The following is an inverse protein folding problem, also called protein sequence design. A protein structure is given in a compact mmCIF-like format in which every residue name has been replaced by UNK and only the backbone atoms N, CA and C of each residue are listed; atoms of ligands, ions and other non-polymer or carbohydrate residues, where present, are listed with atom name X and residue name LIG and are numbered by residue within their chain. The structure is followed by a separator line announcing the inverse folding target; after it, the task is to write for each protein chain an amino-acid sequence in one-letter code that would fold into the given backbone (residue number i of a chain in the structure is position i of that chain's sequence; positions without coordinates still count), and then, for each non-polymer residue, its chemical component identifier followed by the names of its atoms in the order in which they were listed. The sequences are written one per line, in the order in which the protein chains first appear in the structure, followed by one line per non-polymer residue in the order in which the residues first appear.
data_IF_468091886080
#
_entry.id   IF_468091886080
#
_cell.length_a   1.000
_cell.length_b   1.000
_cell.length_c   1.000
_cell.angle_alpha   90.00
_cell.angle_beta   90.00
_cell.angle_gamma   90.00
#
_symmetry.space_group_name_H-M   'P 1'
#
loop_
_entity.id
_entity.type
_entity.pdbx_description
1 polymer ?
#
# COMPACT_ATOMS: atom_id res chain seq x y z
N UNK A 1 4.54 -25.96 -15.31
CA UNK A 1 4.57 -25.19 -15.73
C UNK A 1 5.32 -24.12 -16.07
N UNK A 2 4.52 -23.70 -17.04
CA UNK A 2 5.00 -22.51 -18.00
C UNK A 2 5.92 -21.29 -17.14
N UNK A 3 7.04 -20.89 -17.36
CA UNK A 3 7.14 -19.24 -16.44
C UNK A 3 7.06 -18.54 -17.33
N UNK A 4 5.82 -18.11 -17.03
CA UNK A 4 5.78 -16.70 -18.18
C UNK A 4 6.48 -15.67 -17.52
N UNK A 5 7.47 -14.91 -18.37
CA UNK A 5 8.27 -14.12 -18.54
C UNK A 5 7.60 -12.82 -18.46
N UNK A 6 7.83 -11.83 -17.30
CA UNK A 6 7.18 -10.47 -17.57
C UNK A 6 7.02 -9.65 -18.74
N UNK A 7 6.45 -9.50 -19.38
CA UNK A 7 6.47 -8.28 -20.86
C UNK A 7 6.86 -6.87 -20.33
N UNK A 8 7.66 -6.00 -20.95
CA UNK A 8 8.02 -4.76 -21.49
C UNK A 8 7.05 -4.41 -20.90
N UNK A 9 5.88 -3.97 -21.08
CA UNK A 9 4.46 -2.93 -20.36
C UNK A 9 4.26 -3.55 -19.16
N UNK A 10 4.55 -4.98 -18.61
CA UNK A 10 4.38 -5.14 -17.27
C UNK A 10 5.22 -4.68 -16.30
N UNK A 11 6.78 -4.92 -16.77
CA UNK A 11 7.64 -4.57 -16.14
C UNK A 11 7.85 -2.72 -15.75
N UNK A 12 7.22 -1.84 -16.84
CA UNK A 12 7.00 -0.62 -16.92
C UNK A 12 5.98 -0.05 -16.03
N UNK A 13 4.59 -0.80 -16.15
CA UNK A 13 3.49 -0.48 -15.04
C UNK A 13 3.43 -1.24 -13.52
N UNK A 14 4.69 -1.88 -12.98
CA UNK A 14 4.96 -2.12 -12.21
C UNK A 14 5.72 -0.70 -11.81
N UNK A 15 7.15 -0.57 -12.14
CA UNK A 15 7.70 0.63 -12.09
C UNK A 15 7.37 1.97 -11.78
N UNK A 16 6.34 1.98 -12.91
CA UNK A 16 5.75 3.53 -12.64
C UNK A 16 4.38 3.21 -11.73
N UNK A 17 3.74 2.13 -11.27
CA UNK A 17 2.90 2.05 -10.01
C UNK A 17 3.57 2.37 -8.93
N UNK A 18 4.90 1.85 -8.57
CA UNK A 18 5.95 1.96 -7.60
C UNK A 18 6.04 3.36 -6.93
N UNK A 19 6.89 4.15 -8.22
CA UNK A 19 7.99 5.34 -8.15
C UNK A 19 6.26 6.14 -7.62
N UNK A 20 4.76 6.36 -8.86
CA UNK A 20 4.10 6.98 -8.34
C UNK A 20 3.72 7.17 -6.69
N UNK A 21 3.26 6.20 -5.91
CA UNK A 21 3.30 5.78 -4.64
C UNK A 21 4.21 6.38 -3.97
N UNK A 22 5.22 6.04 -4.17
CA UNK A 22 6.68 6.50 -3.43
C UNK A 22 6.76 7.75 -3.70
N UNK A 23 7.00 8.77 -4.34
CA UNK A 23 6.26 10.34 -4.85
C UNK A 23 5.56 10.80 -4.22
N UNK A 24 4.79 10.22 -4.16
CA UNK A 24 3.12 10.96 -3.30
C UNK A 24 3.76 10.70 -1.60
N UNK A 25 4.40 9.69 -1.51
CA UNK A 25 3.70 9.67 0.10
C UNK A 25 5.01 9.89 0.42
N UNK A 26 6.60 9.88 -0.16
CA UNK A 26 7.71 10.40 0.27
C UNK A 26 7.27 11.98 0.30
N UNK A 27 7.25 12.38 -0.50
CA UNK A 27 6.89 14.11 -0.38
C UNK A 27 5.91 14.75 0.39
N UNK A 28 5.05 13.58 0.28
CA UNK A 28 3.99 14.49 1.31
C UNK A 28 4.65 14.04 2.85
N UNK A 29 4.77 13.02 3.18
CA UNK A 29 5.80 13.26 4.76
C UNK A 29 7.21 13.98 5.05
N UNK A 30 7.54 14.33 4.25
CA UNK A 30 8.50 14.99 3.95
C UNK A 30 8.05 16.49 3.92
N UNK A 31 7.14 17.31 3.46
CA UNK A 31 6.59 18.23 3.18
C UNK A 31 5.71 18.45 4.66
N UNK A 32 4.94 17.45 5.43
CA UNK A 32 4.42 17.13 6.46
C UNK A 32 5.54 17.96 7.35
N UNK A 33 6.49 16.88 7.94
CA UNK A 33 7.15 17.00 8.72
C UNK A 33 8.39 18.61 8.66
N UNK A 34 8.28 19.27 7.23
CA UNK A 34 9.08 20.54 6.82
C UNK A 34 8.01 21.58 7.78
N UNK A 35 6.88 21.47 7.42
CA UNK A 35 5.73 22.47 7.93
C UNK A 35 5.56 22.50 9.70
N UNK A 36 5.76 21.27 10.27
CA UNK A 36 6.23 21.20 12.01
C UNK A 36 7.39 21.66 12.23
N UNK A 37 8.31 21.47 11.27
CA UNK A 37 9.49 22.26 11.66
C UNK A 37 10.01 23.88 11.47
N UNK A 38 8.56 24.36 11.33
CA UNK A 38 8.45 25.51 10.98
C UNK A 38 7.75 26.38 12.16
N UNK A 39 7.18 25.42 13.37
CA UNK A 39 6.52 25.63 14.48
C UNK A 39 7.25 25.21 15.82
N UNK A 40 7.55 23.77 15.69
CA UNK A 40 8.46 23.45 16.55
C UNK A 40 9.66 22.48 16.44
N UNK A 41 10.40 22.56 17.40
CA UNK A 41 12.06 21.62 16.83
C UNK A 41 11.76 19.98 16.58
N UNK A 42 12.34 19.91 15.63
CA UNK A 42 12.42 18.47 15.00
C UNK A 42 13.29 17.68 15.89
N UNK A 43 13.10 16.42 16.26
CA UNK A 43 13.92 15.76 16.77
C UNK A 43 14.78 15.12 15.84
N UNK A 44 16.06 14.73 16.63
CA UNK A 44 16.85 13.17 15.62
C UNK A 44 17.39 12.68 16.57
N UNK A 45 17.40 11.29 15.95
CA UNK A 45 18.54 10.07 16.87
C UNK A 45 19.56 9.80 16.65
N UNK A 46 20.73 10.97 17.22
CA UNK A 46 21.93 11.10 16.27
C UNK A 46 22.72 10.39 17.66
N UNK A 47 23.51 9.09 18.01
CA UNK A 47 24.21 8.76 18.86
C UNK A 47 25.26 9.10 18.85
N UNK A 48 26.06 9.02 20.10
CA UNK A 48 27.83 9.57 20.28
C UNK A 48 29.08 8.69 19.11
N UNK A 49 28.29 7.96 18.56
CA UNK A 49 28.95 7.48 17.45
C UNK A 49 28.95 7.65 16.36
N UNK A 50 28.17 8.48 16.04
CA UNK A 50 27.79 9.13 14.68
C UNK A 50 28.60 10.34 14.50
N UNK A 51 29.31 11.03 15.46
CA UNK A 51 29.96 11.92 15.52
C UNK A 51 31.70 11.71 15.51
N UNK A 52 31.83 10.56 15.05
CA UNK A 52 32.89 9.86 15.06
C UNK A 52 33.49 9.21 13.56
N UNK A 53 32.06 9.56 12.77
CA UNK A 53 31.84 8.95 11.32
C UNK A 53 32.42 10.43 10.17
N UNK A 54 33.73 10.06 9.77
CA UNK A 54 33.94 10.95 9.22
C UNK A 54 32.97 11.11 7.18
N UNK A 55 32.75 12.37 7.18
CA UNK A 55 32.85 12.56 6.11
C UNK A 55 33.92 12.13 4.75
N UNK A 56 33.20 11.31 3.59
CA UNK A 56 33.67 10.75 2.81
C UNK A 56 33.07 11.15 1.17
N UNK A 57 33.49 12.44 0.65
CA UNK A 57 32.92 12.64 -0.55
C UNK A 57 32.33 11.53 -1.51
N UNK A 58 33.57 10.56 -2.10
CA UNK A 58 33.48 9.41 -2.84
C UNK A 58 32.14 8.53 -2.52
N UNK A 59 31.70 8.47 -1.32
CA UNK A 59 30.80 7.46 -1.08
C UNK A 59 29.18 7.77 -1.65
N UNK A 60 29.55 9.24 -1.98
CA UNK A 60 28.38 9.49 -3.06
C UNK A 60 27.97 8.46 -4.39
N UNK A 61 29.28 7.76 -4.66
CA UNK A 61 29.37 6.68 -5.72
C UNK A 61 28.20 5.14 -5.34
N UNK A 62 28.94 5.08 -4.44
CA UNK A 62 28.06 3.97 -3.87
C UNK A 62 26.57 4.05 -3.56
N UNK A 63 26.62 5.13 -2.70
CA UNK A 63 25.25 5.76 -2.52
C UNK A 63 24.33 6.19 -3.99
N UNK A 64 24.31 6.36 -4.58
CA UNK A 64 23.71 6.84 -5.84
C UNK A 64 23.18 5.63 -6.91
N UNK A 65 24.24 4.36 -6.32
CA UNK A 65 23.95 3.07 -7.25
C UNK A 65 22.19 2.59 -6.74
N UNK A 66 21.85 3.43 -5.17
CA UNK A 66 20.74 2.72 -4.53
C UNK A 66 19.37 2.63 -5.70
N UNK A 67 19.30 4.10 -6.45
CA UNK A 67 18.47 4.25 -7.40
C UNK A 67 18.46 3.62 -9.09
N UNK A 68 19.38 3.68 -9.30
CA UNK A 68 20.31 2.40 -10.39
C UNK A 68 19.64 1.31 -10.10
N UNK A 69 19.90 0.03 -8.86
CA UNK A 69 19.72 -0.93 -8.41
C UNK A 69 18.07 -0.75 -8.56
N UNK A 70 17.39 -0.21 -7.48
CA UNK A 70 16.19 -0.11 -7.99
C UNK A 70 15.36 -0.05 -9.07
N UNK A 71 15.95 0.91 -9.93
CA UNK A 71 15.53 0.44 -11.25
C UNK A 71 15.52 -0.52 -11.93
N UNK A 72 16.94 -0.76 -11.94
CA UNK A 72 17.24 -2.30 -12.67
C UNK A 72 16.74 -3.60 -12.48
N UNK A 73 16.16 -3.27 -10.92
CA UNK A 73 15.81 -4.64 -10.30
C UNK A 73 14.25 -5.33 -10.87
N UNK A 74 13.38 -4.26 -11.76
CA UNK A 74 12.14 -4.43 -11.97
C UNK A 74 12.44 -5.04 -13.76
N UNK A 75 13.71 -5.28 -14.25
CA UNK A 75 13.98 -5.67 -15.28
C UNK A 75 14.91 -6.47 -15.98
N UNK A 76 15.74 -6.94 -14.85
CA UNK A 76 16.34 -8.42 -14.39
C UNK A 76 15.67 -9.77 -13.86
N UNK A 77 14.25 -9.31 -12.80
CA UNK A 77 13.84 -9.77 -12.76
C UNK A 77 13.12 -11.20 -13.84
N UNK A 78 13.45 -12.41 -13.37
CA UNK A 78 12.75 -13.23 -14.19
C UNK A 78 11.50 -13.39 -14.65
N UNK A 79 10.73 -13.48 -13.12
CA UNK A 79 9.18 -14.44 -13.62
C UNK A 79 7.98 -13.35 -13.21
N UNK A 80 7.13 -13.12 -13.48
CA UNK A 80 5.66 -12.31 -12.92
C UNK A 80 5.54 -11.84 -11.65
N UNK A 81 5.67 -13.38 -11.37
CA UNK A 81 5.89 -14.07 -10.00
C UNK A 81 6.79 -13.36 -8.94
N UNK A 82 7.97 -13.06 -9.67
CA UNK A 82 8.99 -12.69 -8.74
C UNK A 82 8.83 -11.02 -8.95
N UNK A 83 8.29 -10.56 -10.05
CA UNK A 83 8.06 -9.06 -10.51
C UNK A 83 6.98 -8.43 -9.60
N UNK A 84 6.16 -9.31 -9.15
CA UNK A 84 5.17 -9.04 -8.28
C UNK A 84 5.48 -9.40 -6.59
N UNK A 85 6.14 -10.24 -6.48
CA UNK A 85 6.93 -10.33 -4.77
C UNK A 85 7.92 -8.93 -4.36
N UNK A 86 8.46 -8.37 -5.77
CA UNK A 86 9.41 -7.46 -5.97
C UNK A 86 8.86 -6.22 -5.50
N UNK A 87 7.79 -5.64 -6.42
CA UNK A 87 6.85 -4.62 -6.28
C UNK A 87 6.16 -4.78 -5.06
N UNK A 88 5.75 -6.13 -4.45
CA UNK A 88 5.00 -6.07 -3.11
C UNK A 88 6.11 -6.07 -2.37
N UNK A 89 7.19 -5.98 -1.94
CA UNK A 89 7.99 -5.47 -0.66
C UNK A 89 8.46 -4.19 -1.46
N UNK A 90 8.60 -3.82 -2.26
CA UNK A 90 8.65 -2.18 -2.22
C UNK A 90 7.98 -1.58 -1.74
N UNK A 91 6.87 -1.53 -2.02
CA UNK A 91 5.28 -0.78 -2.05
C UNK A 91 5.13 -1.12 -0.35
N UNK A 92 5.49 -2.17 0.39
CA UNK A 92 4.92 -2.46 2.03
C UNK A 92 6.08 -1.31 2.54
N UNK A 93 7.50 -1.59 2.23
CA UNK A 93 8.39 -1.13 3.17
C UNK A 93 8.07 0.65 2.66
N UNK A 94 8.09 0.88 1.44
CA UNK A 94 7.42 2.52 1.15
C UNK A 94 6.48 2.62 2.43
N UNK A 95 5.15 2.24 2.40
CA UNK A 95 4.41 2.62 2.89
C UNK A 95 4.43 2.42 4.56
N UNK A 96 4.90 1.42 4.92
CA UNK A 96 5.60 1.42 6.36
C UNK A 96 6.05 2.54 6.66
N UNK A 97 7.58 3.10 6.52
CA UNK A 97 8.43 3.52 6.48
C UNK A 97 7.82 5.12 6.52
N UNK A 98 6.45 5.55 5.52
CA UNK A 98 6.14 6.88 5.69
C UNK A 98 5.50 6.96 6.86
N UNK A 99 4.77 5.54 7.59
CA UNK A 99 3.97 5.90 8.38
C UNK A 99 5.09 6.10 9.57
N UNK A 100 6.38 5.27 9.63
CA UNK A 100 7.38 5.81 10.89
C UNK A 100 7.67 7.38 10.66
N UNK A 101 7.75 8.06 8.92
CA UNK A 101 7.88 9.56 9.39
C UNK A 101 7.02 10.44 9.96
N UNK A 102 5.78 9.68 9.18
CA UNK A 102 4.16 10.50 9.90
C UNK A 102 4.33 10.24 11.63
N UNK A 103 4.87 9.39 12.09
CA UNK A 103 4.83 9.42 13.83
C UNK A 103 5.82 9.65 14.71
N UNK A 104 6.88 9.89 13.89
CA UNK A 104 8.46 9.76 14.03
C UNK A 104 8.68 11.00 13.41
N UNK A 105 8.63 12.30 13.13
CA UNK A 105 9.12 12.82 12.06
C UNK A 105 10.50 13.31 12.73
N UNK A 106 11.51 13.10 11.99
CA UNK A 106 13.04 12.44 12.56
C UNK A 106 13.75 14.06 11.48
N UNK A 107 15.00 14.30 11.60
CA UNK A 107 15.92 14.92 10.46
C UNK A 107 17.44 14.72 11.26
N UNK A 108 17.71 14.96 10.51
CA UNK A 108 19.46 14.61 10.46
C UNK A 108 20.42 15.67 10.95
N UNK A 109 20.97 14.77 11.77
CA UNK A 109 21.66 16.32 13.31
C UNK A 109 22.67 16.75 12.53
N UNK A 110 23.57 16.16 11.73
CA UNK A 110 25.12 16.90 11.43
C UNK A 110 24.26 18.00 10.51
N UNK A 111 24.89 19.37 10.40
CA UNK A 111 24.51 20.22 8.79
C UNK A 111 26.06 20.15 8.23
N UNK A 112 25.15 19.57 6.92
CA UNK A 112 26.47 19.49 5.94
C UNK A 112 26.65 21.08 5.82
N UNK A 113 27.90 21.29 6.21
CA UNK A 113 28.14 23.00 6.70
C UNK A 113 28.10 23.72 5.02
N UNK A 114 27.20 24.01 4.93
CA UNK A 114 27.20 25.18 3.45
C UNK A 114 28.21 26.21 3.96
N UNK A 115 28.98 26.41 4.65
CA UNK A 115 29.91 27.37 5.68
C UNK A 115 31.10 26.73 5.80
N UNK A 116 31.63 25.41 5.65
CA UNK A 116 32.53 24.36 5.93
C UNK A 116 33.21 24.69 5.02
N UNK A 117 34.86 25.19 5.10
CA UNK A 117 35.79 25.60 4.08
C UNK A 117 36.02 24.25 3.79
N UNK A 118 35.78 22.84 3.93
CA UNK A 118 35.72 21.81 3.93
C UNK A 118 34.81 21.23 2.79
N UNK A 119 33.67 21.95 2.62
CA UNK A 119 32.59 21.94 1.48
C UNK A 119 32.87 22.46 0.48
N UNK A 120 33.40 23.73 0.52
CA UNK A 120 33.66 24.78 -1.02
C UNK A 120 35.24 23.78 -1.18
N UNK A 121 35.92 23.53 -0.42
CA UNK A 121 37.26 22.60 -1.24
C UNK A 121 36.73 21.70 -1.55
N UNK A 122 35.43 21.18 -1.72
CA UNK A 122 35.56 20.06 -2.60
C UNK A 122 35.69 20.01 -3.78
N UNK A 123 35.83 19.61 -4.95
CA UNK A 123 36.51 19.19 -6.07
C UNK A 123 34.83 19.89 -6.81
N UNK A 124 34.78 20.56 -7.96
CA UNK A 124 33.41 21.27 -8.22
C UNK A 124 32.19 19.95 -8.52
N UNK A 125 32.97 18.52 -9.29
CA UNK A 125 32.18 17.35 -9.79
C UNK A 125 31.33 16.79 -8.07
N UNK A 126 32.23 17.04 -7.00
CA UNK A 126 31.75 16.47 -5.78
C UNK A 126 30.16 17.40 -5.25
N UNK A 127 30.35 19.11 -5.63
CA UNK A 127 29.36 19.48 -5.04
C UNK A 127 28.13 19.48 -5.84
N UNK A 128 28.50 18.90 -7.67
CA UNK A 128 27.37 18.96 -8.04
C UNK A 128 26.29 17.69 -7.49
N UNK A 129 27.60 16.58 -7.43
CA UNK A 129 26.70 15.15 -7.23
C UNK A 129 25.89 15.79 -6.14
N UNK A 130 26.40 16.19 -5.13
CA UNK A 130 25.86 16.57 -3.60
C UNK A 130 24.48 17.33 -3.91
N UNK A 131 25.08 18.37 -4.53
CA UNK A 131 23.04 19.55 -5.21
C UNK A 131 22.25 18.37 -5.51
N UNK A 132 23.30 17.34 -6.70
CA UNK A 132 22.04 16.68 -7.11
C UNK A 132 20.91 15.21 -6.35
N UNK A 133 21.85 15.38 -5.14
CA UNK A 133 21.47 14.52 -4.21
C UNK A 133 20.41 15.09 -3.26
N UNK A 134 20.77 16.03 -3.19
CA UNK A 134 19.71 17.04 -1.67
C UNK A 134 18.72 17.58 -2.51
N UNK A 135 18.56 17.65 -3.94
CA UNK A 135 17.02 17.67 -4.91
C UNK A 135 16.78 16.81 -4.68
N UNK A 136 17.08 15.67 -4.65
CA UNK A 136 16.02 14.14 -4.68
C UNK A 136 15.41 13.38 -3.47
N UNK A 137 16.68 13.81 -2.27
CA UNK A 137 16.54 12.90 -0.96
C UNK A 137 16.50 14.34 0.23
N UNK A 138 15.43 13.93 0.72
CA UNK A 138 14.36 14.81 1.33
C UNK A 138 15.07 14.64 3.23
N UNK A 139 15.23 16.03 3.58
CA UNK A 139 16.10 16.26 5.07
C UNK A 139 15.34 15.55 6.12
N UNK A 140 13.82 15.40 6.15
CA UNK A 140 13.11 14.69 7.03
C UNK A 140 12.51 13.41 7.00
N UNK A 141 13.20 12.08 6.23
CA UNK A 141 12.51 11.03 5.77
C UNK A 141 13.42 10.42 6.60
N UNK A 142 14.01 10.09 7.54
CA UNK A 142 15.30 10.09 8.32
C UNK A 142 15.51 8.55 8.44
N UNK A 143 14.46 8.09 9.79
CA UNK A 143 14.19 7.10 10.44
C UNK A 143 13.01 6.12 10.14
N UNK A 144 12.63 4.90 9.75
CA UNK A 144 14.11 4.01 9.27
C UNK A 144 14.39 4.21 8.23
N UNK A 145 15.89 4.15 7.77
CA UNK A 145 16.65 3.77 6.62
C UNK A 145 15.88 3.21 5.11
N UNK A 146 15.11 3.79 4.44
CA UNK A 146 14.97 3.34 2.87
C UNK A 146 15.77 2.88 2.13
N UNK A 147 17.03 3.32 1.74
CA UNK A 147 18.10 2.98 1.18
C UNK A 147 18.66 1.54 1.72
N UNK A 148 18.52 1.69 2.94
CA UNK A 148 19.25 0.50 3.90
C UNK A 148 17.39 -0.63 3.28
N UNK A 149 17.07 -0.14 3.83
CA UNK A 149 15.88 -1.37 3.47
C UNK A 149 15.43 -1.70 1.97
N UNK A 150 15.68 -1.05 0.80
CA UNK A 150 15.34 -1.30 -0.14
C UNK A 150 16.96 -2.23 -0.43
N UNK A 151 18.06 -2.05 -0.12
CA UNK A 151 18.76 -2.53 -0.35
C UNK A 151 19.18 -4.10 0.17
N UNK A 152 18.79 -4.44 0.94
CA UNK A 152 18.38 -5.66 2.05
C UNK A 152 17.22 -6.34 1.00
N UNK A 153 16.08 -5.79 0.77
CA UNK A 153 15.11 -6.07 0.17
C UNK A 153 15.26 -6.84 -1.98
N UNK A 154 16.30 -5.63 -1.97
CA UNK A 154 16.72 -5.88 -3.27
C UNK A 154 18.04 -7.35 -3.41
N UNK A 155 18.93 -7.24 -2.66
CA UNK A 155 19.72 -8.22 -2.16
C UNK A 155 18.96 -9.77 -2.30
N UNK A 156 17.69 -9.92 -1.06
CA UNK A 156 16.97 -11.30 -1.45
C UNK A 156 16.16 -11.27 -2.67
N UNK A 157 15.82 -10.60 -3.26
CA UNK A 157 14.84 -10.60 -4.08
C UNK A 157 15.46 -10.81 -5.02
N UNK A 158 16.87 -10.48 -5.29
CA UNK A 158 18.04 -10.57 -6.62
C UNK A 158 18.61 -12.38 -6.60
N UNK A 159 18.64 -12.75 -5.53
CA UNK A 159 19.48 -13.72 -4.64
C UNK A 159 19.40 -14.99 -5.72
N UNK A 160 18.46 -15.22 -6.29
CA UNK A 160 18.43 -16.22 -7.42
C UNK A 160 17.78 -16.13 -8.77
N UNK A 161 17.25 -14.84 -9.36
CA UNK A 161 16.98 -14.70 -10.56
C UNK A 161 18.19 -14.36 -11.48
N UNK A 162 19.09 -14.99 -11.76
CA UNK A 162 20.76 -14.78 -12.69
C UNK A 162 20.98 -16.13 -12.67
N UNK A 163 20.18 -16.76 -13.53
CA UNK A 163 20.17 -18.20 -14.17
C UNK A 163 21.14 -17.94 -15.43
N UNK A 164 21.06 -16.98 -16.45
CA UNK A 164 21.32 -16.36 -17.69
C UNK A 164 22.93 -16.55 -17.86
N UNK A 165 23.60 -16.04 -16.82
CA UNK A 165 24.76 -16.00 -16.93
C UNK A 165 25.43 -17.19 -16.31
N UNK A 166 26.37 -18.36 -17.33
CA UNK A 166 26.96 -19.23 -17.37
C UNK A 166 28.12 -18.94 -15.73
N UNK A 167 27.92 -19.08 -14.74
CA UNK A 167 29.07 -19.03 -13.94
C UNK A 167 30.30 -18.20 -13.65
N UNK A 168 30.11 -17.06 -12.85
CA UNK A 168 30.35 -17.41 -11.22
C UNK A 168 29.36 -16.62 -10.57
N UNK A 169 28.27 -17.76 -10.14
CA UNK A 169 27.14 -17.56 -9.12
C UNK A 169 28.09 -16.76 -7.77
N UNK A 170 29.10 -17.19 -7.46
CA UNK A 170 29.76 -16.83 -6.51
C UNK A 170 30.25 -15.51 -6.40
N UNK A 171 30.74 -15.07 -7.66
CA UNK A 171 30.86 -13.50 -8.18
C UNK A 171 29.71 -12.79 -8.49
N UNK A 172 28.94 -12.78 -8.88
CA UNK A 172 27.53 -12.16 -8.82
C UNK A 172 26.79 -12.02 -7.52
N UNK A 173 27.11 -12.72 -6.43
CA UNK A 173 26.77 -12.81 -5.48
C UNK A 173 27.27 -11.70 -4.19
N UNK A 174 28.75 -12.19 -4.85
CA UNK A 174 29.63 -11.18 -3.96
C UNK A 174 29.21 -9.46 -4.27
N UNK A 175 29.69 -9.28 -5.60
CA UNK A 175 29.65 -8.55 -5.80
C UNK A 175 27.94 -7.36 -5.58
N UNK A 176 26.73 -8.23 -5.78
CA UNK A 176 25.64 -8.27 -4.98
C UNK A 176 26.04 -7.57 -3.60
N UNK A 177 26.23 -8.57 -2.66
CA UNK A 177 26.58 -8.29 -1.42
C UNK A 177 27.53 -6.95 -1.04
N UNK A 178 28.43 -6.68 -1.91
CA UNK A 178 29.27 -5.69 -2.02
C UNK A 178 28.36 -4.42 -2.46
N UNK A 179 27.82 -4.21 -3.18
CA UNK A 179 26.99 -3.62 -3.57
C UNK A 179 25.82 -2.94 -2.72
N UNK A 180 24.68 -3.99 -2.00
CA UNK A 180 23.56 -3.98 -1.15
C UNK A 180 24.85 -3.02 -0.09
N UNK A 181 25.74 -3.81 0.78
CA UNK A 181 26.32 -3.39 1.50
C UNK A 181 26.87 -1.64 1.61
N UNK A 182 27.90 -1.93 0.60
CA UNK A 182 28.26 -0.16 0.12
C UNK A 182 27.76 0.40 -0.03
N UNK A 183 26.01 0.41 -0.80
CA UNK A 183 24.84 1.26 -0.43
C UNK A 183 24.72 1.27 1.28
N UNK A 184 24.64 0.89 1.86
CA UNK A 184 23.96 0.86 3.55
C UNK A 184 25.03 1.83 3.81
N UNK A 185 26.64 1.20 4.17
CA UNK A 185 27.53 2.27 4.50
C UNK A 185 27.80 3.25 4.12
N UNK A 186 27.54 3.63 2.56
CA UNK A 186 27.37 5.15 2.02
C UNK A 186 26.90 5.83 2.39
N UNK A 187 25.64 5.54 3.70
CA UNK A 187 24.61 6.54 3.95
C UNK A 187 25.05 7.35 5.19
N UNK A 188 25.86 6.40 5.75
CA UNK A 188 26.61 6.75 7.07
C UNK A 188 27.89 8.02 6.01
N UNK A 189 28.69 7.54 5.83
CA UNK A 189 30.02 8.43 5.12
C UNK A 189 29.71 9.26 4.11
N UNK A 190 28.01 9.79 3.67
CA UNK A 190 27.68 10.72 2.83
C UNK A 190 26.81 11.73 3.81
N UNK A 191 26.51 11.20 5.25
CA UNK A 191 25.83 12.19 6.30
C UNK A 191 24.54 12.03 5.80
N UNK A 192 23.98 11.12 5.40
CA UNK A 192 22.24 11.08 5.11
C UNK A 192 21.35 10.34 6.11
N UNK A 193 22.40 9.54 7.01
CA UNK A 193 21.86 8.79 8.07
C UNK A 193 22.87 8.57 9.32
N UNK A 194 22.12 8.63 10.51
CA UNK A 194 22.73 7.83 11.36
C UNK A 194 22.62 6.35 11.58
N UNK A 195 23.16 5.77 12.25
CA UNK A 195 23.18 4.63 12.93
C UNK A 195 22.19 3.96 12.80
N UNK A 196 21.11 4.44 13.85
CA UNK A 196 20.30 4.07 14.33
C UNK A 196 19.10 4.14 12.57
N UNK A 197 19.32 5.11 11.91
CA UNK A 197 18.72 4.86 10.81
C UNK A 197 18.46 3.83 9.99
N UNK A 198 20.13 3.01 10.04
CA UNK A 198 20.80 2.23 9.47
C UNK A 198 20.13 1.08 10.23
N UNK A 199 19.99 0.95 11.25
CA UNK A 199 19.22 -0.25 11.91
C UNK A 199 17.83 -0.47 11.89
N UNK A 200 17.31 0.23 11.67
CA UNK A 200 15.75 0.32 11.91
C UNK A 200 15.39 0.24 10.09
N UNK A 201 16.08 0.71 9.21
CA UNK A 201 15.96 0.58 8.02
C UNK A 201 16.18 -1.22 7.57
N UNK A 202 17.12 -1.47 8.82
CA UNK A 202 16.99 -3.51 8.52
C UNK A 202 16.29 -4.34 9.07
N UNK A 203 15.82 -3.71 10.25
CA UNK A 203 14.79 -4.15 11.34
C UNK A 203 13.58 -4.04 10.13
N UNK A 204 13.51 -3.03 9.36
CA UNK A 204 11.78 -2.93 8.55
C UNK A 204 12.09 -3.75 7.40
N UNK A 205 13.30 -4.16 6.89
CA UNK A 205 13.72 -5.26 5.64
C UNK A 205 12.91 -6.41 6.01
N UNK A 206 13.47 -6.84 7.38
CA UNK A 206 13.32 -8.07 7.92
C UNK A 206 11.90 -8.00 8.57
N UNK A 207 11.56 -7.56 8.77
CA UNK A 207 9.45 -7.29 8.47
C UNK A 207 8.88 -7.32 7.70
N UNK A 208 9.14 -6.95 6.86
CA UNK A 208 8.76 -6.86 5.72
C UNK A 208 8.66 -8.13 4.45
N UNK A 209 9.78 -8.77 5.15
CA UNK A 209 10.47 -10.31 4.58
C UNK A 209 9.17 -11.35 5.11
N UNK A 210 9.15 -11.40 6.26
CA UNK A 210 8.38 -11.50 7.52
C UNK A 210 7.30 -11.52 6.72
N UNK A 211 6.06 -10.30 6.62
CA UNK A 211 4.91 -10.31 6.26
C UNK A 211 4.87 -10.59 4.93
N UNK A 212 5.50 -10.43 4.11
CA UNK A 212 5.34 -10.91 2.49
C UNK A 212 5.31 -12.29 2.35
N UNK A 213 6.19 -13.05 3.07
CA UNK A 213 6.32 -14.48 3.26
C UNK A 213 5.04 -14.95 3.49
N UNK A 214 4.67 -14.79 4.30
CA UNK A 214 3.16 -15.12 5.01
C UNK A 214 1.67 -14.34 4.29
N UNK A 215 2.22 -13.67 3.40
CA UNK A 215 1.17 -12.90 2.14
C UNK A 215 1.31 -14.04 1.37
N UNK A 216 2.23 -14.44 0.85
CA UNK A 216 3.05 -15.04 -0.19
C UNK A 216 2.41 -16.74 -0.30
N UNK A 217 3.13 -17.37 0.91
CA UNK A 217 2.85 -18.61 1.21
C UNK A 217 1.73 -19.13 1.12
N UNK A 218 0.48 -18.44 2.50
CA UNK A 218 -0.64 -18.81 2.74
C UNK A 218 -2.14 -18.11 1.92
N UNK A 219 -1.61 -17.63 1.50
CA UNK A 219 -3.02 -16.61 0.17
C UNK A 219 -2.91 -16.85 -1.20
N UNK A 220 -4.06 -17.47 -1.25
CA UNK A 220 -4.74 -17.44 -2.78
C UNK A 220 -3.84 -15.94 -3.32
N UNK A 221 -3.69 -15.66 -4.87
CA UNK A 221 -3.23 -15.04 -5.70
C UNK A 221 -4.27 -13.55 -5.50
N UNK A 222 -5.66 -14.03 -5.56
CA UNK A 222 -6.73 -13.54 -5.92
C UNK A 222 -6.86 -12.48 -4.12
N UNK A 223 -6.52 -13.15 -2.83
CA UNK A 223 -6.85 -12.58 -1.91
C UNK A 223 -5.53 -12.01 -1.39
N UNK A 224 -4.27 -11.88 -1.72
CA UNK A 224 -2.98 -11.82 -1.82
C UNK A 224 -3.19 -10.45 -2.47
N UNK A 225 -3.71 -10.18 -3.82
CA UNK A 225 -3.91 -8.65 -4.36
C UNK A 225 -4.80 -8.16 -3.35
N UNK A 226 -5.86 -8.63 -3.20
CA UNK A 226 -6.70 -7.77 -1.94
C UNK A 226 -5.95 -7.33 -0.80
N UNK A 227 -5.36 -8.00 -0.04
CA UNK A 227 -4.78 -7.63 1.16
C UNK A 227 -3.82 -6.56 0.34
N UNK A 228 -3.11 -6.72 -0.33
CA UNK A 228 -1.94 -5.66 -0.67
C UNK A 228 -2.87 -4.42 -0.67
N UNK A 229 -3.43 -4.35 -1.74
CA UNK A 229 -4.48 -2.96 -2.31
C UNK A 229 -5.39 -2.27 -1.39
N UNK A 230 -5.62 -3.15 -0.07
CA UNK A 230 -6.45 -2.58 1.06
C UNK A 230 -5.78 -1.87 1.66
N UNK A 231 -4.42 -2.34 2.26
CA UNK A 231 -3.09 -2.36 3.38
C UNK A 231 -2.52 -0.77 2.55
N UNK A 232 -2.15 -0.87 1.13
CA UNK A 232 -1.49 -0.10 1.04
C UNK A 232 -2.77 1.35 0.91
N UNK A 233 -3.92 0.58 0.54
CA UNK A 233 -5.08 2.40 0.41
C UNK A 233 -5.53 2.51 1.61
N UNK A 234 -5.83 1.29 2.98
CA UNK A 234 -5.60 1.95 4.34
C UNK A 234 -4.48 3.31 4.84
N UNK A 235 -3.51 3.32 4.49
CA UNK A 235 -2.14 3.32 4.84
C UNK A 235 -2.06 4.80 4.16
N UNK A 236 -1.78 4.57 2.73
CA UNK A 236 -1.71 6.19 1.37
C UNK A 236 -2.57 6.72 2.35
N UNK A 237 -4.48 6.47 2.33
CA UNK A 237 -4.86 7.62 2.59
C UNK A 237 -5.16 7.99 3.77
N UNK A 238 -4.60 7.25 4.64
CA UNK A 238 -4.49 7.79 6.25
C UNK A 238 -3.39 8.68 5.94
N UNK A 239 -2.16 8.62 5.55
CA UNK A 239 -1.08 9.51 5.53
C UNK A 239 -1.76 10.91 4.72
N UNK A 240 -2.57 10.38 3.71
CA UNK A 240 -2.88 11.87 2.87
C UNK A 240 -3.53 12.65 3.49
N UNK A 241 -4.51 11.88 4.60
CA UNK A 241 -5.81 12.68 5.34
C UNK A 241 -4.99 13.55 6.47
N UNK A 242 -4.45 12.56 6.93
CA UNK A 242 -3.52 13.00 8.23
C UNK A 242 -2.36 14.24 8.33
N UNK A 243 -2.26 14.37 6.89
CA UNK A 243 -0.59 15.42 6.68
C UNK A 243 -1.04 16.63 5.46
N UNK A 244 -1.97 16.20 4.00
CA UNK A 244 -2.38 17.00 3.31
C UNK A 244 -2.98 18.69 3.89
N UNK A 245 -3.60 18.08 5.13
CA UNK A 245 -4.45 19.27 5.64
C UNK A 245 -3.69 20.04 6.42
N UNK A 246 -2.96 19.51 7.62
CA UNK A 246 -1.59 20.57 7.81
C UNK A 246 -0.74 21.33 7.13
N UNK A 247 -0.52 20.87 5.36
CA UNK A 247 -0.35 22.02 4.75
C UNK A 247 -1.11 23.21 4.62
N UNK A 248 -1.83 23.61 4.79
CA UNK A 248 -2.84 24.44 4.39
C UNK A 248 -3.48 25.19 5.45
N UNK A 249 -4.01 24.33 6.29
CA UNK A 249 -4.74 24.98 7.37
C UNK A 249 -3.96 25.51 8.67
N UNK A 250 -4.43 26.71 9.17
CA UNK A 250 -3.48 27.64 9.67
C UNK A 250 -3.70 26.56 11.49
N UNK A 251 -2.65 26.33 12.23
CA UNK A 251 -2.73 25.88 13.50
C UNK A 251 -3.45 26.39 14.72
N UNK A 252 -4.29 27.57 14.35
CA UNK A 252 -5.32 28.47 15.25
C UNK A 252 -6.18 27.86 15.41
N UNK A 253 -6.72 26.76 14.71
CA UNK A 253 -7.83 26.58 14.97
C UNK A 253 -7.83 24.79 15.37
N UNK A 254 -7.58 24.83 16.63
CA UNK A 254 -7.66 23.26 17.59
C UNK A 254 -8.67 22.15 16.91
N UNK A 255 -10.15 22.46 16.62
CA UNK A 255 -10.61 21.08 16.16
C UNK A 255 -10.80 20.92 15.09
N UNK A 256 -10.47 21.69 13.86
CA UNK A 256 -10.29 21.26 12.29
C UNK A 256 -9.51 20.29 12.46
N UNK A 257 -8.03 19.92 12.82
CA UNK A 257 -6.79 19.33 12.79
C UNK A 257 -7.13 17.97 13.61
N UNK A 258 -8.17 17.52 15.03
CA UNK A 258 -8.55 16.70 15.65
C UNK A 258 -9.55 16.13 14.73
N UNK A 259 -10.46 17.08 14.07
CA UNK A 259 -11.43 16.03 13.81
C UNK A 259 -10.93 15.16 12.39
N UNK A 260 -10.29 16.06 11.39
CA UNK A 260 -9.55 15.80 10.30
C UNK A 260 -8.45 14.14 10.69
N UNK A 261 -7.53 14.00 11.80
CA UNK A 261 -7.15 13.48 12.12
C UNK A 261 -8.03 12.00 12.38
N UNK A 262 -9.14 12.49 13.64
CA UNK A 262 -9.96 10.98 13.72
C UNK A 262 -10.68 10.19 12.73
N UNK A 263 -10.77 11.12 11.61
CA UNK A 263 -11.28 10.70 10.29
C UNK A 263 -10.06 9.52 9.78
N UNK A 264 -8.82 10.62 9.58
CA UNK A 264 -7.74 9.74 9.03
C UNK A 264 -7.66 8.33 9.69
N UNK A 265 -7.77 8.21 11.25
CA UNK A 265 -7.43 7.00 11.77
C UNK A 265 -8.54 5.77 11.84
N UNK A 266 -9.85 6.01 11.31
CA UNK A 266 -10.99 5.38 11.41
C UNK A 266 -10.84 4.86 9.85
N UNK A 267 -10.35 5.56 9.07
CA UNK A 267 -9.42 5.31 7.47
C UNK A 267 -8.41 4.18 7.37
N UNK A 268 -8.17 4.38 7.78
CA UNK A 268 -6.79 3.39 8.52
C UNK A 268 -7.35 2.08 9.34
N UNK A 269 -8.15 2.35 10.15
CA UNK A 269 -8.59 0.88 10.83
C UNK A 269 -9.68 0.54 9.58
N UNK A 270 -10.75 0.99 9.12
CA UNK A 270 -11.54 0.22 8.36
C UNK A 270 -11.20 -0.80 7.46
N UNK A 271 -10.09 0.10 6.67
CA UNK A 271 -9.35 -0.65 5.40
C UNK A 271 -8.18 -1.58 5.82
N UNK A 272 -7.38 -1.44 6.79
CA UNK A 272 -6.83 -2.08 7.75
C UNK A 272 -7.07 -3.96 8.07
N UNK A 273 -8.80 -3.60 8.79
CA UNK A 273 -9.37 -4.46 9.12
C UNK A 273 -9.36 -5.36 8.00
N UNK A 274 -9.92 -4.61 6.76
CA UNK A 274 -10.46 -5.40 5.36
C UNK A 274 -9.30 -6.18 4.85
N UNK A 275 -8.05 -5.82 5.22
CA UNK A 275 -6.69 -6.32 4.96
C UNK A 275 -6.64 -7.11 5.86
N UNK A 276 -6.77 -7.69 6.99
CA UNK A 276 -6.14 -8.51 7.81
C UNK A 276 -7.78 -9.37 7.59
N UNK A 277 -8.64 -9.26 7.52
CA UNK A 277 -9.67 -10.25 6.87
C UNK A 277 -9.16 -11.26 5.61
N UNK A 278 -9.24 -10.55 4.74
CA UNK A 278 -8.28 -10.94 3.64
C UNK A 278 -7.11 -11.76 4.00
N UNK A 279 -6.60 -11.94 4.95
CA UNK A 279 -4.84 -12.27 5.60
C UNK A 279 -5.68 -13.36 6.49
N UNK A 280 -7.01 -13.34 7.25
CA UNK A 280 -6.97 -14.49 7.83
C UNK A 280 -8.26 -15.61 7.62
N UNK A 281 -8.83 -15.15 6.36
CA UNK A 281 -9.79 -15.84 5.76
C UNK A 281 -10.75 -16.43 7.02
N UNK A 282 -11.29 -15.97 8.22
CA UNK A 282 -12.33 -16.73 8.81
C UNK A 282 -13.71 -16.21 8.87
N UNK A 283 -14.53 -16.93 8.33
CA UNK A 283 -15.61 -17.24 8.24
C UNK A 283 -16.48 -17.01 9.50
N UNK A 284 -16.46 -16.83 10.85
CA UNK A 284 -16.95 -16.39 12.12
C UNK A 284 -16.44 -15.09 12.67
N UNK A 285 -15.34 -14.79 11.76
CA UNK A 285 -14.30 -13.29 12.14
C UNK A 285 -15.78 -12.28 11.20
N UNK A 286 -15.46 -12.85 10.05
CA UNK A 286 -16.29 -12.42 9.09
C UNK A 286 -17.63 -11.83 9.25
N UNK A 287 -18.59 -13.20 9.92
CA UNK A 287 -20.04 -13.10 10.65
C UNK A 287 -20.02 -11.92 11.54
N UNK A 288 -19.35 -11.75 12.24
CA UNK A 288 -19.03 -11.12 13.33
C UNK A 288 -18.85 -9.34 12.82
N UNK A 289 -17.85 -9.10 11.93
CA UNK A 289 -17.76 -7.63 11.42
C UNK A 289 -18.68 -7.25 10.37
N UNK A 290 -19.42 -8.47 9.76
CA UNK A 290 -20.31 -7.94 8.78
C UNK A 290 -21.61 -8.30 8.81
N UNK A 291 -21.87 -8.37 10.76
CA UNK A 291 -23.40 -8.94 11.30
C UNK A 291 -24.37 -7.67 10.57
N UNK A 292 -25.35 -8.19 10.27
CA UNK A 292 -26.65 -7.42 10.03
C UNK A 292 -27.77 -8.14 10.71
N UNK A 293 -28.56 -6.84 11.34
CA UNK A 293 -29.86 -7.21 11.67
C UNK A 293 -31.02 -8.01 10.82
N UNK A 294 -31.61 -8.00 10.99
CA UNK A 294 -33.09 -8.81 10.77
C UNK A 294 -33.96 -8.22 9.45
N UNK A 295 -33.50 -6.61 9.53
CA UNK A 295 -34.03 -6.03 8.49
C UNK A 295 -32.98 -5.95 7.04
N UNK A 296 -32.04 -6.57 7.41
CA UNK A 296 -30.68 -6.43 6.14
C UNK A 296 -29.66 -5.45 6.84
N UNK A 297 -29.93 -4.35 7.84
CA UNK A 297 -28.87 -3.48 8.06
C UNK A 297 -28.18 -3.81 8.82
N UNK A 298 -26.99 -2.99 8.46
CA UNK A 298 -25.60 -3.57 9.06
C UNK A 298 -25.55 -2.96 11.00
N UNK A 299 -25.06 -4.16 11.77
CA UNK A 299 -25.31 -3.60 13.63
C UNK A 299 -24.65 -2.30 13.31
N UNK A 300 -25.05 -1.53 14.43
CA UNK A 300 -24.57 -0.29 14.69
C UNK A 300 -22.83 -0.53 14.88
N UNK A 301 -22.81 -1.50 15.77
CA UNK A 301 -21.15 -1.79 15.41
C UNK A 301 -20.82 -1.94 14.28
N UNK A 302 -21.25 -3.16 13.63
CA UNK A 302 -20.51 -3.24 12.29
C UNK A 302 -20.72 -1.71 11.05
N UNK A 303 -22.16 -1.64 11.74
CA UNK A 303 -21.59 0.26 11.08
C UNK A 303 -20.58 1.16 11.33
N UNK A 304 -20.39 1.89 12.64
CA UNK A 304 -19.52 2.72 12.99
C UNK A 304 -17.97 1.95 12.44
N UNK A 305 -17.13 0.34 12.61
CA UNK A 305 -16.42 -0.39 12.14
C UNK A 305 -16.07 0.16 10.47
N UNK A 306 -17.75 0.22 9.60
CA UNK A 306 -17.06 0.10 8.62
C UNK A 306 -17.56 1.73 8.01
N UNK A 307 -17.82 2.35 8.59
CA UNK A 307 -18.23 4.08 8.50
C UNK A 307 -17.56 4.79 7.39
N UNK A 308 -16.05 4.44 7.55
CA UNK A 308 -15.27 5.07 6.47
C UNK A 308 -15.29 4.24 5.03
N UNK A 309 -15.80 3.44 4.83
CA UNK A 309 -15.72 2.61 3.77
C UNK A 309 -16.97 2.90 3.31
N UNK A 310 -18.43 2.61 4.14
CA UNK A 310 -19.94 3.00 3.63
C UNK A 310 -19.90 4.90 3.42
N UNK A 311 -18.85 5.29 3.90
CA UNK A 311 -18.72 7.22 3.29
C UNK A 311 -17.95 6.76 1.94
N UNK A 312 -17.16 6.24 2.15
CA UNK A 312 -16.25 5.78 0.39
C UNK A 312 -17.23 5.48 -1.15
N UNK A 313 -18.49 4.70 -0.34
CA UNK A 313 -18.82 3.66 -1.10
C UNK A 313 -20.29 4.81 -1.69
N UNK A 314 -20.67 5.94 -0.40
CA UNK A 314 -21.96 6.64 -0.50
C UNK A 314 -21.31 7.74 -1.53
N UNK A 315 -20.02 8.29 -1.63
CA UNK A 315 -19.31 9.09 -2.46
C UNK A 315 -18.91 9.32 -3.63
N UNK A 316 -18.74 8.07 -3.86
CA UNK A 316 -18.19 6.99 -5.30
C UNK A 316 -19.75 6.82 -6.13
N UNK A 317 -20.56 6.82 -4.99
CA UNK A 317 -21.98 6.45 -5.69
C UNK A 317 -22.92 7.53 -6.17
N UNK A 318 -22.88 8.64 -5.44
CA UNK A 318 -23.26 10.42 -5.77
C UNK A 318 -22.13 10.88 -7.15
N UNK A 319 -20.95 10.51 -6.79
CA UNK A 319 -19.91 10.57 -7.91
C UNK A 319 -20.53 10.20 -9.45
N UNK A 320 -20.83 8.82 -9.55
CA UNK A 320 -20.75 8.22 -10.49
C UNK A 320 -22.77 8.70 -10.59
N UNK A 321 -23.41 9.01 -9.85
CA UNK A 321 -24.64 8.99 -10.02
C UNK A 321 -24.66 10.40 -10.46
N UNK A 322 -24.01 11.55 -10.20
CA UNK A 322 -23.53 12.99 -11.64
C UNK A 322 -22.79 12.70 -12.23
N UNK A 323 -21.74 11.73 -12.92
CA UNK A 323 -21.62 11.60 -13.90
C UNK A 323 -22.35 10.90 -14.81
N UNK A 324 -22.80 10.23 -14.42
CA UNK A 324 -24.08 9.08 -15.03
C UNK A 324 -25.42 10.38 -15.76
N UNK A 325 -25.64 11.08 -14.71
CA UNK A 325 -26.36 12.77 -15.11
C UNK A 325 -25.68 13.15 -16.22
N UNK A 326 -24.26 13.29 -16.79
CA UNK A 326 -23.56 13.84 -17.70
C UNK A 326 -23.23 13.25 -18.61
N UNK A 327 -23.19 12.37 -18.80
CA UNK A 327 -23.17 11.07 -20.04
C UNK A 327 -24.08 10.25 -19.02
N UNK A 328 -25.08 9.68 -19.48
CA UNK A 328 -25.89 8.65 -19.15
C UNK A 328 -25.36 7.55 -20.36
N UNK A 329 -25.26 6.50 -19.41
CA UNK A 329 -24.96 5.21 -19.78
C UNK A 329 -26.03 4.87 -20.91
N UNK A 330 -25.46 4.77 -22.24
CA UNK A 330 -26.52 4.81 -23.69
C UNK A 330 -26.63 3.35 -23.90
N UNK A 331 -26.04 2.43 -22.99
CA UNK A 331 -26.37 0.62 -22.65
C UNK A 331 -26.71 0.54 -21.54
N UNK A 332 -28.23 0.61 -21.62
CA UNK A 332 -28.74 0.18 -20.07
C UNK A 332 -29.46 -1.48 -20.90
N UNK A 333 -28.70 -2.55 -20.44
CA UNK A 333 -29.36 -3.81 -20.79
C UNK A 333 -30.29 -4.07 -19.43
N UNK A 334 -32.01 -4.61 -20.29
CA UNK A 334 -32.71 -4.76 -19.34
C UNK A 334 -32.62 -6.03 -18.71
N UNK A 335 -32.10 -6.54 -17.37
CA UNK A 335 -32.42 -7.84 -17.37
C UNK A 335 -33.55 -8.54 -16.90
N UNK A 336 -34.25 -9.72 -17.19
CA UNK A 336 -35.68 -9.86 -17.12
C UNK A 336 -35.44 -10.73 -16.23
N UNK A 337 -35.43 -10.48 -15.01
CA UNK A 337 -35.50 -12.22 -14.01
C UNK A 337 -36.95 -12.84 -13.73
N UNK A 338 -36.98 -13.65 -14.14
CA UNK A 338 -38.04 -14.84 -13.33
C UNK A 338 -38.44 -15.21 -12.18
N UNK A 339 -39.11 -14.20 -11.56
CA UNK A 339 -39.70 -14.18 -10.09
C UNK A 339 -40.99 -14.83 -10.20
N UNK A 340 -41.44 -16.34 -9.36
CA UNK A 340 -42.55 -16.76 -8.99
C UNK A 340 -43.91 -16.46 -9.96
N UNK A 341 -43.84 -16.28 -10.75
CA UNK A 341 -45.16 -15.46 -11.82
C UNK A 341 -44.84 -13.91 -12.00
N UNK A 342 -43.92 -13.05 -11.75
CA UNK A 342 -43.72 -11.94 -11.92
C UNK A 342 -42.41 -11.67 -13.14
N UNK A 343 -42.00 -11.04 -14.06
CA UNK A 343 -41.02 -10.24 -14.37
C UNK A 343 -40.43 -8.81 -14.07
N UNK A 344 -39.15 -9.07 -12.97
CA UNK A 344 -38.45 -8.05 -12.70
C UNK A 344 -37.52 -7.64 -13.72
N UNK A 345 -37.78 -6.22 -14.21
CA UNK A 345 -36.70 -5.51 -14.65
C UNK A 345 -35.70 -4.80 -14.17
N UNK A 346 -34.54 -5.14 -14.42
CA UNK A 346 -33.45 -4.84 -13.82
C UNK A 346 -32.57 -4.53 -14.41
N UNK A 347 -32.34 -2.57 -14.71
CA UNK A 347 -31.47 -1.99 -14.73
C UNK A 347 -29.97 -2.41 -14.73
N UNK A 348 -29.10 -2.91 -15.37
CA UNK A 348 -27.52 -3.09 -14.62
C UNK A 348 -26.87 -2.50 -15.81
N UNK A 349 -25.55 -2.11 -15.05
CA UNK A 349 -24.61 -1.40 -15.98
C UNK A 349 -23.46 -3.07 -16.52
N UNK A 350 -22.82 -2.58 -18.18
CA UNK A 350 -22.38 -3.26 -19.09
C UNK A 350 -21.29 -4.08 -18.15
N UNK A 351 -21.07 -4.29 -17.00
CA UNK A 351 -20.34 -5.31 -16.23
C UNK A 351 -20.70 -6.20 -15.89
N UNK A 352 -22.72 -5.77 -15.07
CA UNK A 352 -23.68 -6.87 -14.89
C UNK A 352 -24.00 -7.79 -15.38
N UNK A 353 -23.99 -7.12 -16.41
CA UNK A 353 -24.91 -8.09 -18.30
C UNK A 353 -24.10 -9.45 -18.22
N UNK A 354 -22.46 -9.28 -18.15
CA UNK A 354 -21.91 -10.03 -18.91
C UNK A 354 -21.43 -11.44 -18.03
N UNK A 355 -21.73 -11.38 -17.01
CA UNK A 355 -20.73 -12.10 -16.21
C UNK A 355 -21.94 -12.99 -14.61
N UNK A 356 -23.12 -12.07 -14.75
CA UNK A 356 -23.80 -13.12 -13.66
C UNK A 356 -25.10 -12.91 -13.57
N UNK A 357 -25.93 -13.21 -14.91
CA UNK A 357 -27.46 -13.33 -14.82
C UNK A 357 -27.55 -15.11 -14.08
N UNK A 358 -26.56 -16.09 -14.41
CA UNK A 358 -27.13 -17.18 -13.98
C UNK A 358 -27.06 -17.11 -12.34
N UNK A 359 -25.69 -16.61 -11.90
CA UNK A 359 -25.60 -16.30 -10.04
C UNK A 359 -26.97 -15.75 -9.36
N UNK A 360 -27.38 -14.92 -9.89
CA UNK A 360 -28.51 -13.78 -9.77
C UNK A 360 -29.99 -14.73 -9.64
N UNK A 361 -30.04 -15.50 -10.59
CA UNK A 361 -31.10 -16.70 -10.60
C UNK A 361 -30.96 -18.01 -9.40
N UNK A 362 -29.86 -18.05 -9.18
CA UNK A 362 -29.08 -19.26 -8.21
C UNK A 362 -29.41 -18.88 -6.84
N UNK A 363 -29.38 -17.16 -6.43
CA UNK A 363 -28.98 -16.47 -5.11
C UNK A 363 -30.54 -16.33 -4.55
N UNK A 364 -31.32 -16.13 -5.65
CA UNK A 364 -33.02 -15.79 -4.93
C UNK A 364 -33.00 -17.76 -4.90
N UNK A 365 -33.09 -18.20 -6.02
CA UNK A 365 -33.84 -19.46 -5.29
C UNK A 365 -32.91 -20.21 -4.39
N UNK A 366 -32.28 -19.72 -3.73
CA UNK A 366 -31.36 -20.48 -2.80
C UNK A 366 -31.75 -20.15 -1.11
N UNK A 367 -32.19 -18.37 -1.40
CA UNK A 367 -32.72 -17.99 0.04
C UNK A 367 -34.57 -18.08 0.17
N UNK A 368 -34.69 -18.39 -0.77
CA UNK A 368 -36.16 -19.20 -1.26
C UNK A 368 -36.43 -20.76 -0.46
N UNK A 369 -35.38 -21.43 -0.62
CA UNK A 369 -35.54 -22.73 -0.18
C UNK A 369 -35.19 -22.63 1.67
N UNK A 370 -34.42 -21.78 2.09
CA UNK A 370 -34.08 -21.39 3.40
C UNK A 370 -35.29 -20.85 4.46
N UNK A 371 -36.33 -20.32 3.76
CA UNK A 371 -37.51 -19.86 3.94
C UNK A 371 -38.77 -20.93 4.30
N UNK A 372 -38.58 -21.88 3.39
CA UNK A 372 -39.82 -22.58 4.10
C UNK A 372 -39.61 -23.65 4.46
N UNK A 373 -40.39 -24.48 5.84
CA UNK A 373 -41.53 -24.77 5.77
C UNK A 373 -41.97 -24.22 6.93
N UNK A 374 -43.47 -24.23 6.39
CA UNK A 374 -44.68 -24.57 7.42
C UNK A 374 -46.08 -24.07 6.11
N UNK A 375 -46.04 -24.95 5.34
CA UNK A 375 -47.48 -25.34 4.53
C UNK A 375 -48.25 -26.44 5.56
N UNK A 376 -49.67 -25.95 6.32
CA UNK A 376 -50.37 -26.54 6.51
C UNK A 376 -50.98 -27.53 6.31
N UNK A 377 -50.74 -29.07 7.10
CA UNK A 377 -51.56 -30.21 6.60
C UNK A 377 -52.66 -29.67 6.89
N UNK A 378 -54.20 -29.79 6.23
CA UNK A 378 -55.18 -30.19 6.84
C UNK A 378 -56.41 -30.05 5.66
N UNK A 379 -56.51 -31.57 5.45
CA UNK A 379 -56.92 -32.23 4.44
C UNK A 379 -58.82 -32.10 4.70
N UNK A 380 -59.26 -31.53 3.30
CA UNK A 380 -60.53 -31.56 3.23
C UNK A 380 -60.62 -32.14 1.86
N UNK A 381 -61.50 -33.92 2.14
CA UNK A 381 -61.52 -34.74 1.53
C UNK A 381 -62.75 -34.55 1.17
N UNK A 382 -63.39 -34.14 -0.48
CA UNK A 382 -64.04 -34.89 -1.84
C UNK A 382 -65.58 -35.03 -1.07
N UNK A 383 -66.33 -34.60 -1.53
CA UNK A 383 -68.16 -35.31 -2.22
C UNK A 383 -67.99 -36.04 -2.98
N UNK A 384 -68.36 -37.14 -2.53
CA UNK A 384 -69.81 -37.97 -3.88
C UNK A 384 -71.01 -38.23 -2.92
N UNK A 385 -71.83 -37.97 -4.33
CA UNK A 385 -73.31 -37.89 -4.03
C UNK A 385 -73.35 -39.22 -3.90
N UNK A 386 -74.99 -39.83 -3.95
CA UNK A 386 -76.38 -40.59 -4.01
C UNK A 386 -75.88 -41.87 -3.17
N UNK A 387 -76.59 -42.46 -1.99
CA UNK A 387 -78.44 -42.45 -2.41
C UNK A 387 -79.01 -42.68 -0.84
#
# INVERSE_FOLDING_TARGET
MSQNHPTIKTRFGHLIGFFAVFNCLYNLTNAYTAKLAAHMPISNVASGFDSQIAFIPSMILPYSCSLWLLIVSFFITDTNKALQRLTLRLLLTTVLACLCFYWIPLKFSFQLPDADIAYQNLGINWRFAFALLHAVDKPYNQFPSLHVSYAVLLLVSLWTPIAVFHNPLIAYRLSLICLCAGIAVSTLFTWQHHILDVLGGLILAIFVLWIERRISDKLNSTSQKLVIRYLVLAVSGFLIMASLPTLFIRFDNAIYPIAIKFFAHCWLFSFGLLSFLYAKSNAELNGRIFSKNPDGHLTNFAYILQLPICASYYLLWQIMTKCNRLTPFTERETIQCQFYHQTLEICAGPKLSNAETANLTHFFNKYLKLRSPLKKRYHNKKSSQRE
#
